data_IF_781178346974
#
_entry.id   IF_781178346974
#
_cell.length_a   1.000
_cell.length_b   1.000
_cell.length_c   1.000
_cell.angle_alpha   90.00
_cell.angle_beta   90.00
_cell.angle_gamma   90.00
#
_symmetry.space_group_name_H-M   'P 1'
#
loop_
_entity.id
_entity.type
_entity.pdbx_description
1 polymer ?
#
# COMPACT_ATOMS: atom_id res chain seq x y z
N UNK A 1 17.91 -7.09 6.74
CA UNK A 1 16.70 -6.29 7.37
C UNK A 1 16.72 -4.75 6.01
N UNK A 2 15.74 -4.73 4.97
CA UNK A 2 16.19 -3.30 4.61
C UNK A 2 16.27 -2.01 5.55
N UNK A 3 16.63 -0.86 5.39
CA UNK A 3 16.38 0.21 5.63
C UNK A 3 15.24 1.00 5.49
N UNK A 4 15.16 2.41 5.59
CA UNK A 4 13.86 2.80 5.74
C UNK A 4 13.71 3.25 4.49
N UNK A 5 14.71 3.96 3.88
CA UNK A 5 15.47 4.55 2.91
C UNK A 5 14.94 3.64 1.61
N UNK A 6 15.51 2.30 2.21
CA UNK A 6 15.38 1.50 0.65
C UNK A 6 13.90 0.96 0.31
N UNK A 7 12.69 1.31 1.93
CA UNK A 7 11.12 0.96 1.50
C UNK A 7 10.47 2.55 0.64
N UNK A 8 11.02 3.36 1.21
CA UNK A 8 10.60 4.75 0.69
C UNK A 8 11.23 4.57 -0.75
N UNK A 9 12.03 4.20 -0.99
CA UNK A 9 12.68 4.13 -2.71
C UNK A 9 11.58 2.79 -3.74
N UNK A 10 11.55 1.89 -2.77
CA UNK A 10 10.48 1.00 -3.15
C UNK A 10 9.13 1.98 -3.78
N UNK A 11 8.59 2.26 -2.78
CA UNK A 11 7.18 2.89 -2.80
C UNK A 11 7.31 3.99 -4.18
N UNK A 12 8.14 4.96 -4.19
CA UNK A 12 8.37 5.48 -5.20
C UNK A 12 8.81 5.18 -6.73
N UNK A 13 9.37 3.92 -6.77
CA UNK A 13 9.23 2.86 -7.52
C UNK A 13 7.58 2.18 -7.93
N UNK A 14 7.04 2.14 -7.34
CA UNK A 14 6.01 1.72 -7.33
C UNK A 14 4.73 2.43 -8.21
N UNK A 15 5.35 3.51 -7.44
CA UNK A 15 4.38 4.55 -7.95
C UNK A 15 4.64 4.94 -9.57
N UNK A 16 5.78 4.74 -9.94
CA UNK A 16 6.04 4.74 -11.50
C UNK A 16 5.11 3.58 -11.92
N UNK A 17 5.92 2.59 -11.71
CA UNK A 17 4.87 1.72 -12.02
C UNK A 17 3.03 1.46 -12.21
N UNK A 18 2.59 2.05 -11.33
CA UNK A 18 1.50 2.27 -11.42
C UNK A 18 0.83 3.14 -12.51
N UNK A 19 1.81 4.45 -12.64
CA UNK A 19 1.56 5.04 -14.04
C UNK A 19 1.73 4.34 -15.36
N UNK A 20 2.86 3.87 -15.14
CA UNK A 20 2.96 3.16 -16.63
C UNK A 20 1.91 2.05 -16.74
N UNK A 21 1.40 1.09 -15.99
CA UNK A 21 -0.11 0.43 -15.94
C UNK A 21 -0.80 1.02 -16.18
N UNK A 22 -1.02 2.37 -16.04
CA UNK A 22 -2.35 3.50 -16.51
C UNK A 22 -3.01 3.57 -15.75
N UNK A 23 -2.33 3.60 -14.53
CA UNK A 23 -3.44 3.82 -13.14
C UNK A 23 -4.90 3.53 -12.70
N UNK A 24 -5.34 4.72 -12.33
CA UNK A 24 -6.86 4.80 -12.66
C UNK A 24 -7.76 4.93 -13.88
N UNK A 25 -7.13 4.57 -15.10
CA UNK A 25 -7.68 4.59 -16.67
C UNK A 25 -6.78 3.09 -17.04
N UNK A 26 -6.75 2.49 -16.59
CA UNK A 26 -6.05 0.87 -16.82
C UNK A 26 -6.77 0.29 -17.49
N UNK A 27 -6.63 -0.13 -18.72
CA UNK A 27 -7.54 -1.69 -19.18
C UNK A 27 -8.11 -2.45 -17.88
N UNK A 28 -6.56 -2.80 -17.40
CA UNK A 28 -6.84 -4.18 -16.50
C UNK A 28 -6.67 -3.48 -15.26
N UNK A 29 -7.40 -3.28 -14.06
CA UNK A 29 -7.22 -2.42 -13.08
C UNK A 29 -6.66 -3.57 -11.78
N UNK A 30 -6.63 -4.80 -11.94
CA UNK A 30 -5.84 -5.73 -11.29
C UNK A 30 -4.53 -5.21 -10.93
N UNK A 31 -3.95 -5.46 -11.85
CA UNK A 31 -2.43 -4.77 -11.96
C UNK A 31 -2.26 -3.08 -10.92
N UNK A 32 -2.54 -2.08 -11.66
CA UNK A 32 -2.34 -0.52 -10.74
C UNK A 32 -3.16 -0.97 -8.80
N UNK A 33 -4.24 -1.60 -9.28
CA UNK A 33 -4.59 -2.10 -7.64
C UNK A 33 -3.66 -2.83 -6.97
N UNK A 34 -3.02 -3.88 -7.07
CA UNK A 34 -1.82 -4.60 -6.63
C UNK A 34 -0.70 -3.95 -6.15
N UNK A 35 -0.55 -3.22 -7.54
CA UNK A 35 0.59 -1.87 -7.21
C UNK A 35 0.38 -1.19 -5.45
N UNK A 36 -0.65 -0.47 -5.73
CA UNK A 36 -1.20 0.05 -4.38
C UNK A 36 -0.77 -0.51 -3.27
N UNK A 37 -1.56 -1.75 -3.32
CA UNK A 37 -1.19 -2.53 -2.20
C UNK A 37 0.09 -2.70 -1.83
N UNK A 38 1.20 -2.95 -2.21
CA UNK A 38 2.75 -3.01 -2.29
C UNK A 38 3.10 -2.25 -2.06
N UNK A 39 2.94 -0.79 -2.18
CA UNK A 39 3.28 0.38 -1.63
C UNK A 39 2.83 1.03 -0.46
N UNK A 40 1.59 0.44 -0.14
CA UNK A 40 1.18 0.59 1.06
C UNK A 40 1.84 -0.65 2.25
N UNK A 41 2.52 -1.95 1.58
CA UNK A 41 3.34 -2.71 2.31
C UNK A 41 5.06 -2.41 2.58
N UNK A 42 5.22 -1.39 1.57
CA UNK A 42 6.02 -0.96 2.10
C UNK A 42 5.99 0.59 2.86
N UNK A 43 5.38 0.94 2.87
CA UNK A 43 5.02 2.02 3.67
C UNK A 43 5.11 1.46 5.00
N UNK A 44 4.53 0.78 5.45
CA UNK A 44 4.16 -0.15 6.71
C UNK A 44 5.78 -0.53 7.03
N UNK A 45 6.32 -0.70 6.27
CA UNK A 45 7.92 -1.55 6.72
C UNK A 45 8.79 -0.52 6.90
N UNK A 46 8.84 0.66 6.33
CA UNK A 46 9.20 1.40 6.01
C UNK A 46 8.82 2.63 7.76
N UNK A 47 7.81 2.67 8.40
CA UNK A 47 7.65 2.82 9.68
C UNK A 47 7.92 2.28 10.47
N UNK A 48 8.12 0.65 10.32
CA UNK A 48 8.56 -0.30 11.41
C UNK A 48 10.20 -0.18 11.46
N UNK A 49 11.00 0.10 10.10
CA UNK A 49 12.20 0.25 10.13
C UNK A 49 12.69 1.54 11.16
N UNK A 50 12.13 2.28 11.02
CA UNK A 50 12.21 4.06 11.99
C UNK A 50 11.76 3.76 13.23
N UNK A 51 11.47 2.78 13.54
CA UNK A 51 10.79 2.82 15.10
C UNK A 51 12.24 2.59 15.90
N UNK A 52 12.59 3.32 17.18
CA UNK A 52 13.35 2.97 17.69
C UNK A 52 14.24 1.69 18.26
N UNK A 53 13.30 0.76 18.40
CA UNK A 53 13.75 -0.58 17.85
C UNK A 53 13.10 -0.89 17.20
N UNK A 54 13.95 -0.96 16.10
CA UNK A 54 13.26 -1.80 14.47
C UNK A 54 12.93 -2.86 14.14
N UNK A 55 11.53 -3.19 13.55
CA UNK A 55 10.68 -4.37 13.32
C UNK A 55 10.54 -4.75 11.96
N UNK A 56 10.66 -5.89 11.52
CA UNK A 56 10.44 -6.40 10.00
C UNK A 56 9.56 -7.54 10.29
N UNK A 57 8.30 -7.35 9.33
CA UNK A 57 7.76 -8.15 9.43
C UNK A 57 7.72 -9.84 8.33
N UNK A 58 7.29 -11.17 8.99
CA UNK A 58 7.55 -12.23 8.30
C UNK A 58 6.26 -12.21 7.48
N UNK A 59 5.19 -11.35 7.19
CA UNK A 59 4.46 -11.66 6.04
C UNK A 59 2.81 -10.54 6.56
N UNK A 60 1.84 -10.59 5.52
CA UNK A 60 0.80 -10.04 5.84
C UNK A 60 0.03 -10.05 7.01
N UNK A 61 -0.02 -11.15 7.92
CA UNK A 61 -0.60 -11.14 8.50
C UNK A 61 -0.24 -10.61 10.00
N UNK A 62 1.10 -10.81 10.16
CA UNK A 62 2.45 -10.54 11.44
C UNK A 62 2.19 -8.85 11.15
N UNK A 63 2.24 -8.13 10.00
CA UNK A 63 2.37 -7.02 9.66
C UNK A 63 0.88 -6.01 9.73
N UNK A 64 -0.01 -6.50 9.79
CA UNK A 64 -0.89 -6.26 10.38
C UNK A 64 -1.28 -5.64 11.90
N UNK A 65 -1.21 -7.14 12.80
CA UNK A 65 -0.93 -7.35 13.48
C UNK A 65 -0.09 -5.97 14.26
N UNK A 66 1.18 -5.88 14.02
CA UNK A 66 1.87 -5.01 14.37
C UNK A 66 1.61 -3.67 14.33
N UNK A 67 0.98 -2.97 13.14
CA UNK A 67 0.27 -1.97 12.59
C UNK A 67 -0.55 -1.69 13.54
N UNK A 68 -2.12 -2.69 13.79
CA UNK A 68 -3.08 -2.51 15.32
C UNK A 68 -2.52 -1.75 16.07
N UNK A 69 -1.22 -2.34 16.56
CA UNK A 69 -1.26 -2.37 18.08
C UNK A 69 -0.48 -1.11 18.35
N UNK A 70 0.19 -0.16 17.01
CA UNK A 70 0.98 0.52 16.99
C UNK A 70 0.07 2.22 16.42
N UNK A 71 -0.11 2.01 15.10
CA UNK A 71 -0.99 2.59 14.09
C UNK A 71 -1.91 2.09 13.42
N UNK A 72 -3.41 1.83 14.43
CA UNK A 72 -4.76 1.02 14.18
C UNK A 72 -5.25 1.82 12.97
N UNK A 73 -5.14 2.94 12.69
CA UNK A 73 -5.83 3.77 11.28
C UNK A 73 -5.00 3.50 10.40
N UNK A 74 -3.82 3.02 10.09
CA UNK A 74 -2.98 2.49 9.07
C UNK A 74 -3.20 1.26 8.72
N UNK A 75 -3.61 0.33 10.04
CA UNK A 75 -3.90 -1.21 10.11
C UNK A 75 -5.17 -0.98 8.83
N UNK A 76 -5.91 -0.63 9.27
CA UNK A 76 -7.61 -0.76 8.58
C UNK A 76 -7.23 -0.40 7.32
N UNK A 77 -6.05 0.83 6.59
CA UNK A 77 -6.26 1.48 5.57
C UNK A 77 -5.46 0.28 4.55
N UNK A 78 -4.30 -0.48 5.37
CA UNK A 78 -3.67 -1.07 4.37
C UNK A 78 -4.38 -2.74 4.44
N UNK A 79 -5.34 -3.06 5.16
CA UNK A 79 -6.32 -3.94 5.16
C UNK A 79 -7.67 -3.61 4.00
N UNK A 80 -7.73 -2.47 3.67
CA UNK A 80 -8.55 -2.56 2.80
C UNK A 80 -7.99 -2.55 1.50
N UNK A 81 -6.61 -2.51 1.07
CA UNK A 81 -5.92 -2.22 -0.25
C UNK A 81 -5.84 -3.64 -0.16
N UNK A 82 -5.34 -4.28 0.54
CA UNK A 82 -4.93 -6.02 0.29
C UNK A 82 -6.71 -6.76 0.06
N UNK A 83 -7.51 -6.55 0.60
CA UNK A 83 -8.87 -7.13 0.04
C UNK A 83 -9.09 -6.42 -1.10
N UNK A 84 -8.81 -5.42 -1.59
CA UNK A 84 -9.04 -5.27 -2.85
C UNK A 84 -8.18 -5.91 -4.23
N UNK A 85 -6.71 -5.80 -3.21
CA UNK A 85 -6.17 -6.52 -4.33
C UNK A 85 -6.39 -8.03 -4.54
N UNK A 86 -6.39 -9.21 -3.68
CA UNK A 86 -7.44 -10.42 -3.59
C UNK A 86 -8.24 -10.15 -3.98
N UNK A 87 -9.46 -9.48 -4.13
CA UNK A 87 -10.59 -9.45 -5.04
C UNK A 87 -10.29 -9.20 -6.24
N UNK A 88 -9.15 -8.67 -6.86
CA UNK A 88 -8.42 -8.30 -8.34
C UNK A 88 -8.02 -9.84 -8.87
N UNK A 89 -7.20 -9.90 -8.28
CA UNK A 89 -6.71 -11.28 -8.43
C UNK A 89 -6.70 -12.59 -8.72
N UNK A 90 -7.05 -12.97 -7.16
CA UNK A 90 -7.62 -14.38 -6.70
C UNK A 90 -8.87 -14.29 -6.99
N UNK A 91 -9.92 -13.61 -6.82
CA UNK A 91 -11.43 -13.88 -6.89
C UNK A 91 -12.09 -13.52 -7.81
N UNK A 92 -11.21 -13.25 -9.20
CA UNK A 92 -11.49 -12.62 -10.42
C UNK A 92 -12.70 -11.41 -10.60
N UNK A 93 -12.28 -10.82 -9.42
CA UNK A 93 -13.28 -9.93 -9.67
C UNK A 93 -13.34 -8.61 -9.98
N UNK A 94 -12.61 -8.78 -10.94
CA UNK A 94 -11.57 -7.19 -11.70
C UNK A 94 -13.04 -6.25 -12.01
N UNK A 95 -13.97 -6.44 -12.78
CA UNK A 95 -15.15 -6.01 -13.15
C UNK A 95 -15.76 -5.15 -12.03
N UNK A 96 -15.14 -5.55 -10.50
CA UNK A 96 -16.10 -4.91 -9.37
C UNK A 96 -15.18 -3.10 -9.21
N UNK A 97 -14.04 -3.23 -10.01
CA UNK A 97 -13.51 -2.01 -10.10
C UNK A 97 -14.35 -1.08 -10.98
N UNK A 98 -13.98 0.29 -10.31
CA UNK A 98 -14.42 1.59 -11.35
C UNK A 98 -12.99 2.46 -11.21
N UNK A 99 -13.17 3.26 -11.86
CA UNK A 99 -11.50 4.20 -11.79
C UNK A 99 -12.00 5.20 -10.82
N UNK A 100 -13.16 5.45 -10.19
CA UNK A 100 -13.35 6.04 -9.01
C UNK A 100 -12.75 5.03 -7.60
N UNK A 101 -13.38 3.69 -7.75
CA UNK A 101 -12.57 3.31 -6.34
C UNK A 101 -11.00 3.22 -7.13
N UNK A 102 -10.67 3.14 -8.26
CA UNK A 102 -8.93 2.88 -8.32
C UNK A 102 -8.88 4.15 -7.21
N UNK A 103 -9.04 5.28 -7.86
CA UNK A 103 -8.88 6.64 -7.18
C UNK A 103 -8.93 6.78 -5.92
N UNK A 104 -9.41 6.18 -5.20
CA UNK A 104 -10.25 6.39 -3.80
C UNK A 104 -8.60 5.21 -2.99
N UNK A 105 -8.29 3.91 -3.49
CA UNK A 105 -7.74 3.14 -3.56
C UNK A 105 -6.02 3.93 -3.42
N UNK A 106 -6.13 4.82 -4.40
CA UNK A 106 -4.92 6.04 -4.79
C UNK A 106 -4.38 6.66 -3.53
N UNK A 107 -5.30 7.58 -3.57
CA UNK A 107 -5.06 8.39 -1.87
C UNK A 107 -5.13 8.10 -0.89
N UNK A 108 -5.71 6.91 -0.41
CA UNK A 108 -5.01 5.55 0.60
C UNK A 108 -3.84 5.44 0.80
N UNK A 109 -3.09 4.45 -0.04
CA UNK A 109 -1.94 4.69 -0.44
C UNK A 109 -0.98 5.87 -0.06
N UNK A 110 -1.26 7.02 -1.47
CA UNK A 110 -0.54 7.81 -1.17
C UNK A 110 -0.48 9.11 -0.33
N UNK A 111 -1.62 9.20 0.43
CA UNK A 111 -1.64 10.52 1.34
C UNK A 111 -2.10 10.09 3.10
N UNK A 112 -3.04 8.88 2.51
CA UNK A 112 -4.05 8.78 4.11
C UNK A 112 -3.06 7.71 5.06
N UNK A 113 -2.46 6.16 4.47
CA UNK A 113 -1.40 5.60 5.51
C UNK A 113 -0.22 6.60 5.67
N UNK A 114 0.18 7.54 4.71
CA UNK A 114 1.23 8.15 5.57
C UNK A 114 1.43 9.30 6.45
N UNK A 115 0.12 9.39 6.66
CA UNK A 115 -0.23 10.22 7.22
C UNK A 115 -0.54 9.60 8.75
N UNK A 116 -1.32 8.50 8.54
CA UNK A 116 -1.50 7.54 9.68
C UNK A 116 -0.31 7.02 10.63
N UNK A 117 0.97 6.98 10.08
CA UNK A 117 2.11 6.92 10.03
C UNK A 117 3.66 7.71 10.29
N UNK A 118 2.70 9.02 10.35
CA UNK A 118 3.53 10.12 10.30
C UNK A 118 4.52 10.16 9.19
N UNK A 119 4.60 9.85 7.84
CA UNK A 119 5.43 9.57 6.76
C UNK A 119 4.86 10.78 6.04
N UNK A 120 5.90 10.79 5.02
CA UNK A 120 5.61 12.36 4.04
C UNK A 120 4.69 11.49 2.89
N UNK A 121 3.33 12.19 2.34
CA UNK A 121 2.77 11.10 1.33
C UNK A 121 3.81 11.12 0.09
N UNK A 122 3.00 10.25 -1.01
CA UNK A 122 3.85 9.65 -2.21
C UNK A 122 3.42 11.32 -3.20
N UNK A 123 3.80 11.43 -3.98
CA UNK A 123 3.34 12.19 -5.03
C UNK A 123 2.90 11.50 -6.51
N UNK A 124 1.68 11.26 -6.61
CA UNK A 124 0.62 10.50 -7.81
C UNK A 124 0.34 11.36 -8.17
#
# INVERSE_FOLDING_TARGET
MPAAASHREQCERNVKAYDTLGGEQAAYFEWPVTTLFYTGVHLAEEYFARLSKPLHSSGHRQRLQCLADRAPEAAMKLAILHNASRLARYDCAFRAFKESDVLRLRDIAAKEIPRALQLDALTM
#
